data_IF_431343944433
#
_entry.id   IF_431343944433
#
_cell.length_a   1.000
_cell.length_b   1.000
_cell.length_c   1.000
_cell.angle_alpha   90.00
_cell.angle_beta   90.00
_cell.angle_gamma   90.00
#
_symmetry.space_group_name_H-M   'P 1'
#
loop_
_entity.id
_entity.type
_entity.pdbx_description
1 polymer ?
#
# COMPACT_ATOMS: atom_id res chain seq x y z
N UNK A 1 -19.54 -17.26 20.95
CA UNK A 1 -18.76 -16.94 19.91
C UNK A 1 -19.73 -16.67 18.64
N UNK A 2 -19.57 -15.45 18.11
CA UNK A 2 -20.29 -15.21 16.81
C UNK A 2 -20.15 -15.59 15.67
N UNK A 3 -20.50 -15.83 14.29
CA UNK A 3 -20.37 -16.52 13.06
C UNK A 3 -18.85 -15.40 12.54
N UNK A 4 -19.08 -14.15 13.06
CA UNK A 4 -17.40 -13.40 12.91
C UNK A 4 -15.81 -13.96 13.30
N UNK A 5 -16.01 -14.37 14.52
CA UNK A 5 -15.61 -14.93 15.27
C UNK A 5 -15.23 -16.24 14.70
N UNK A 6 -16.13 -16.99 14.16
CA UNK A 6 -15.53 -17.82 13.96
C UNK A 6 -14.70 -17.76 12.43
N UNK A 7 -15.60 -17.17 11.91
CA UNK A 7 -14.22 -16.60 9.80
C UNK A 7 -13.07 -15.80 10.62
N UNK A 8 -12.91 -15.07 11.63
CA UNK A 8 -11.66 -14.92 11.89
C UNK A 8 -10.68 -15.52 12.27
N UNK A 9 -11.25 -16.63 13.47
CA UNK A 9 -9.60 -17.29 14.16
C UNK A 9 -10.93 -18.73 14.39
N UNK A 10 -11.83 -18.97 14.56
CA UNK A 10 -12.46 -20.35 14.86
C UNK A 10 -12.18 -21.29 13.71
N UNK A 11 -11.92 -20.85 12.53
CA UNK A 11 -12.02 -21.23 11.31
C UNK A 11 -10.42 -22.39 11.15
N UNK A 12 -9.38 -21.52 11.37
CA UNK A 12 -8.00 -22.05 11.70
C UNK A 12 -7.92 -23.24 12.79
N UNK A 13 -8.24 -23.45 14.18
CA UNK A 13 -8.85 -24.44 14.87
C UNK A 13 -9.16 -25.96 14.16
N UNK A 14 -10.40 -25.22 13.56
CA UNK A 14 -10.68 -26.92 12.83
C UNK A 14 -10.21 -27.07 11.31
N UNK A 15 -9.03 -26.12 10.96
CA UNK A 15 -8.43 -26.87 9.99
C UNK A 15 -7.48 -27.55 10.40
N UNK A 16 -6.86 -26.82 11.75
CA UNK A 16 -5.99 -27.91 12.06
C UNK A 16 -6.35 -28.71 13.47
N UNK A 17 -7.09 -29.35 12.88
CA UNK A 17 -8.15 -30.25 13.36
C UNK A 17 -8.87 -30.71 14.98
N UNK A 18 -8.67 -29.12 15.61
CA UNK A 18 -9.52 -28.58 16.51
C UNK A 18 -10.99 -28.51 16.65
N UNK A 19 -11.81 -29.17 17.46
CA UNK A 19 -13.05 -28.68 17.48
C UNK A 19 -13.44 -27.35 17.86
N UNK A 20 -13.92 -26.87 16.98
CA UNK A 20 -14.63 -25.36 17.43
C UNK A 20 -16.37 -25.23 17.53
N UNK A 21 -17.12 -24.72 19.47
CA UNK A 21 -18.20 -25.30 19.26
C UNK A 21 -19.21 -24.60 18.76
N UNK A 22 -18.92 -22.99 17.86
CA UNK A 22 -19.96 -22.62 17.09
C UNK A 22 -20.15 -23.44 15.50
N UNK A 23 -18.53 -23.56 15.23
CA UNK A 23 -19.20 -24.42 14.33
C UNK A 23 -20.31 -25.55 14.20
N UNK A 24 -19.97 -26.81 15.11
CA UNK A 24 -21.21 -27.51 15.70
C UNK A 24 -22.35 -26.93 15.86
N UNK A 25 -22.53 -25.95 16.43
CA UNK A 25 -24.24 -25.30 16.86
C UNK A 25 -24.48 -24.10 15.24
N UNK A 26 -23.85 -23.93 15.17
CA UNK A 26 -24.66 -22.99 14.19
C UNK A 26 -24.04 -23.66 12.73
N UNK A 27 -25.61 -23.97 12.30
CA UNK A 27 -26.06 -24.42 11.13
C UNK A 27 -25.66 -23.54 10.09
N UNK A 28 -25.12 -22.16 9.80
CA UNK A 28 -24.97 -21.67 8.93
C UNK A 28 -23.40 -21.61 8.55
N UNK A 29 -22.36 -21.37 9.87
CA UNK A 29 -21.04 -21.84 9.69
C UNK A 29 -21.01 -23.10 9.43
N UNK A 30 -21.37 -24.05 9.55
CA UNK A 30 -21.34 -25.19 9.29
C UNK A 30 -21.33 -25.64 7.57
N UNK A 31 -22.56 -25.26 7.45
CA UNK A 31 -22.64 -25.24 5.77
C UNK A 31 -22.35 -24.12 4.86
N UNK A 32 -21.68 -23.50 5.30
CA UNK A 32 -20.39 -22.32 4.38
C UNK A 32 -18.74 -23.00 4.64
N UNK A 33 -19.10 -23.95 5.87
CA UNK A 33 -17.32 -24.36 5.68
C UNK A 33 -17.46 -25.77 5.25
N UNK A 34 -18.27 -25.94 4.85
CA UNK A 34 -18.48 -27.04 4.04
C UNK A 34 -18.60 -26.93 2.67
N UNK A 35 -19.17 -25.73 2.61
CA UNK A 35 -18.76 -25.05 0.65
C UNK A 35 -17.52 -24.96 0.34
N UNK A 36 -16.62 -23.74 1.75
CA UNK A 36 -15.30 -24.02 1.47
C UNK A 36 -14.33 -25.17 1.24
N UNK A 37 -14.71 -26.10 2.17
CA UNK A 37 -14.06 -28.06 1.89
C UNK A 37 -13.95 -27.98 0.76
N UNK A 38 -15.73 -27.79 0.10
CA UNK A 38 -15.60 -28.34 -1.44
C UNK A 38 -14.85 -27.14 -2.52
N UNK A 39 -14.94 -26.17 -2.29
CA UNK A 39 -14.10 -25.42 -3.17
C UNK A 39 -12.39 -25.67 -3.08
N UNK A 40 -12.24 -25.94 -1.84
CA UNK A 40 -10.51 -25.97 -1.68
C UNK A 40 -10.21 -27.65 -2.46
N UNK A 41 -11.40 -28.36 -2.27
CA UNK A 41 -10.79 -29.69 -2.99
C UNK A 41 -10.97 -29.42 -4.88
N UNK A 42 -11.63 -28.61 -5.21
CA UNK A 42 -12.24 -28.03 -6.34
C UNK A 42 -10.78 -27.51 -6.96
N UNK A 43 -10.57 -26.46 -6.55
CA UNK A 43 -9.14 -25.58 -6.98
C UNK A 43 -8.16 -26.50 -7.36
N UNK A 44 -7.33 -27.14 -7.12
CA UNK A 44 -6.34 -28.08 -7.96
C UNK A 44 -6.97 -29.12 -8.85
N UNK A 45 -7.86 -29.19 -9.00
CA UNK A 45 -8.43 -29.69 -9.91
C UNK A 45 -8.67 -28.22 -11.55
N UNK A 46 -8.59 -27.29 -10.56
CA UNK A 46 -8.51 -26.00 -11.98
C UNK A 46 -6.90 -25.22 -12.28
N UNK A 47 -6.44 -26.32 -13.19
CA UNK A 47 -4.85 -26.58 -13.73
C UNK A 47 -4.11 -26.93 -13.70
N UNK A 48 -4.53 -28.00 -12.98
CA UNK A 48 -3.57 -29.17 -13.04
C UNK A 48 -3.05 -29.82 -13.79
N UNK A 49 -2.95 -29.60 -15.40
CA UNK A 49 -2.89 -29.44 -16.68
C UNK A 49 -1.90 -28.66 -16.72
N UNK A 50 -1.06 -27.81 -15.82
CA UNK A 50 0.18 -27.08 -16.34
C UNK A 50 0.93 -27.10 -15.02
N UNK A 51 2.65 -28.06 -15.26
CA UNK A 51 3.48 -28.22 -14.59
C UNK A 51 3.71 -27.18 -14.44
N UNK A 52 3.42 -26.56 -13.10
CA UNK A 52 4.39 -25.42 -12.80
C UNK A 52 5.61 -24.82 -12.26
N UNK A 53 6.28 -23.98 -12.72
CA UNK A 53 7.82 -23.89 -12.91
C UNK A 53 8.26 -24.45 -11.27
N UNK A 54 8.99 -25.25 -11.26
CA UNK A 54 9.38 -26.18 -10.39
C UNK A 54 10.46 -24.88 -9.42
N UNK A 55 10.81 -24.02 -10.19
CA UNK A 55 11.67 -22.83 -9.22
C UNK A 55 11.24 -21.92 -8.27
N UNK A 56 9.49 -21.73 -8.58
CA UNK A 56 8.72 -20.38 -8.16
C UNK A 56 8.71 -20.62 -6.84
N UNK A 57 8.80 -21.19 -6.07
CA UNK A 57 8.86 -21.09 -4.69
C UNK A 57 10.32 -20.72 -4.31
N UNK A 58 11.63 -21.01 -4.63
CA UNK A 58 12.46 -20.81 -4.64
C UNK A 58 12.82 -19.09 -4.97
N UNK A 59 12.11 -18.64 -5.99
CA UNK A 59 12.15 -17.19 -6.31
C UNK A 59 11.29 -16.77 -5.93
N UNK A 60 10.22 -16.87 -4.98
CA UNK A 60 9.17 -16.52 -4.46
C UNK A 60 10.14 -15.71 -3.13
N UNK A 61 10.72 -16.85 -1.92
CA UNK A 61 10.91 -16.80 -0.87
C UNK A 61 12.76 -15.98 -1.12
N UNK A 62 13.31 -15.88 -2.16
CA UNK A 62 14.37 -15.06 -2.62
C UNK A 62 13.88 -13.92 -2.37
N UNK A 63 13.06 -13.13 -3.22
CA UNK A 63 12.22 -11.75 -3.36
C UNK A 63 11.98 -11.54 -1.63
N UNK A 64 11.41 -12.35 -1.22
CA UNK A 64 11.24 -12.04 0.40
C UNK A 64 12.16 -12.19 1.00
N UNK A 65 13.42 -13.06 0.96
CA UNK A 65 14.45 -12.57 1.88
C UNK A 65 15.37 -11.38 1.50
N UNK A 66 14.64 -10.71 0.27
CA UNK A 66 15.52 -9.50 0.05
C UNK A 66 15.20 -7.98 0.44
N UNK A 67 13.34 -8.58 0.93
CA UNK A 67 13.07 -7.27 1.49
C UNK A 67 12.73 -7.46 2.84
N UNK A 68 13.56 -7.82 3.56
CA UNK A 68 14.09 -8.20 4.98
C UNK A 68 14.66 -7.34 5.32
N UNK A 69 15.27 -6.24 6.10
CA UNK A 69 15.98 -5.58 6.44
C UNK A 69 17.21 -6.70 7.35
N UNK A 70 18.62 -5.94 7.09
CA UNK A 70 19.93 -7.11 7.48
C UNK A 70 19.49 -6.83 9.03
N UNK A 71 19.27 -8.33 9.65
CA UNK A 71 19.49 -8.46 10.95
C UNK A 71 20.90 -8.16 11.39
N UNK A 72 20.66 -6.77 12.27
CA UNK A 72 22.64 -6.21 12.88
C UNK A 72 23.24 -7.53 12.99
N UNK A 73 24.47 -7.48 13.22
CA UNK A 73 24.99 -8.27 13.79
C UNK A 73 25.09 -8.62 14.90
N UNK A 74 25.37 -9.60 16.02
CA UNK A 74 25.32 -9.87 17.20
C UNK A 74 27.05 -9.42 17.60
N UNK A 75 26.97 -7.77 17.88
CA UNK A 75 28.45 -7.29 18.52
C UNK A 75 28.69 -7.07 20.03
N UNK A 76 27.30 -7.77 20.55
CA UNK A 76 27.65 -7.76 22.23
C UNK A 76 28.82 -8.09 22.90
N UNK A 77 29.62 -7.99 22.15
CA UNK A 77 31.06 -9.08 22.85
C UNK A 77 31.92 -7.98 22.04
N UNK A 78 32.30 -6.85 23.33
CA UNK A 78 33.50 -6.41 23.47
C UNK A 78 33.57 -5.05 23.80
N UNK A 79 33.61 -4.58 25.37
CA UNK A 79 33.33 -3.28 26.18
C UNK A 79 34.55 -2.71 25.57
N UNK A 80 34.59 -1.66 25.60
CA UNK A 80 35.89 -0.96 25.84
C UNK A 80 35.61 0.26 24.77
N UNK A 81 34.93 0.71 23.78
CA UNK A 81 34.65 1.55 22.74
C UNK A 81 33.56 3.00 23.06
N UNK A 82 32.73 2.99 24.38
CA UNK A 82 31.75 3.69 24.64
C UNK A 82 31.81 5.16 24.30
N UNK A 83 33.12 6.05 24.33
CA UNK A 83 33.80 7.07 24.78
C UNK A 83 33.30 7.69 23.32
N UNK A 84 34.33 7.18 22.61
CA UNK A 84 34.53 7.63 21.35
C UNK A 84 33.26 7.72 20.40
N UNK A 85 32.69 6.61 20.42
CA UNK A 85 31.15 6.29 19.64
C UNK A 85 30.30 7.19 19.93
N UNK A 86 30.37 7.79 21.08
CA UNK A 86 29.43 8.69 21.58
C UNK A 86 29.41 10.37 21.11
N UNK A 87 30.99 10.44 21.13
CA UNK A 87 30.90 11.67 20.56
C UNK A 87 31.46 11.55 18.74
N UNK A 88 31.32 10.69 18.65
CA UNK A 88 30.89 10.47 16.81
C UNK A 88 29.12 10.56 17.00
N UNK A 89 28.61 10.04 17.38
CA UNK A 89 27.06 9.82 17.60
C UNK A 89 27.00 11.45 17.99
N UNK A 90 27.14 12.05 18.66
CA UNK A 90 26.62 13.43 18.57
C UNK A 90 27.12 14.11 17.36
N UNK A 91 28.22 14.09 17.30
CA UNK A 91 28.62 14.82 15.95
C UNK A 91 27.86 14.41 14.55
N UNK A 92 27.21 12.88 14.71
CA UNK A 92 26.75 12.45 13.61
C UNK A 92 24.91 13.02 13.33
N UNK A 93 24.36 13.31 15.48
CA UNK A 93 23.54 13.61 15.36
C UNK A 93 23.65 15.11 15.02
N UNK A 94 24.58 15.97 14.94
CA UNK A 94 24.30 17.50 14.70
C UNK A 94 24.52 18.01 13.08
N UNK A 95 25.34 16.62 13.07
CA UNK A 95 25.76 17.17 11.25
C UNK A 95 24.48 16.37 10.35
N UNK A 96 24.00 14.99 10.99
CA UNK A 96 23.25 14.19 10.14
C UNK A 96 21.69 14.97 10.00
N UNK A 97 21.59 15.72 10.88
CA UNK A 97 20.18 16.40 11.01
C UNK A 97 19.77 17.41 9.84
N UNK A 98 21.06 17.59 9.18
CA UNK A 98 21.46 18.39 8.07
C UNK A 98 20.78 17.71 6.45
N UNK A 99 20.90 16.30 6.36
CA UNK A 99 20.95 15.57 5.61
C UNK A 99 19.93 14.67 5.43
N UNK A 100 18.52 15.41 5.87
CA UNK A 100 17.23 14.42 4.86
C UNK A 100 17.55 15.19 4.02
N UNK A 101 18.38 14.46 2.90
CA UNK A 101 18.43 14.00 1.15
C UNK A 101 16.89 14.59 1.51
N UNK A 102 16.70 15.62 0.26
CA UNK A 102 15.23 15.49 -0.44
C UNK A 102 15.40 14.57 -0.83
N UNK A 103 14.04 13.87 -0.74
CA UNK A 103 13.88 12.40 -0.87
C UNK A 103 13.24 12.61 -2.37
N UNK A 104 13.38 12.87 -3.79
CA UNK A 104 12.98 12.72 -5.05
C UNK A 104 11.53 12.61 -5.19
N UNK A 105 11.19 13.70 -5.21
CA UNK A 105 9.71 13.94 -5.32
C UNK A 105 9.23 13.82 -6.80
N UNK A 106 7.93 13.05 -6.90
CA UNK A 106 6.90 12.29 -6.37
C UNK A 106 7.15 10.90 -5.74
N UNK A 107 6.75 11.03 -4.37
CA UNK A 107 6.76 9.84 -3.78
C UNK A 107 5.29 9.18 -3.57
N UNK A 108 5.08 8.05 -4.13
CA UNK A 108 3.66 6.94 -3.95
C UNK A 108 3.86 5.63 -2.52
N UNK A 109 2.82 5.75 -1.78
CA UNK A 109 2.71 4.98 -1.00
C UNK A 109 1.28 4.54 -0.83
N UNK A 110 1.24 3.30 -0.76
CA UNK A 110 0.06 2.38 -0.40
C UNK A 110 -0.17 2.04 1.01
N UNK A 111 -1.20 2.93 1.37
CA UNK A 111 -1.66 2.80 3.16
C UNK A 111 -2.25 1.51 3.02
N UNK A 112 -2.07 0.68 3.97
CA UNK A 112 -3.00 -0.46 3.63
C UNK A 112 -4.47 -0.02 4.80
N UNK A 113 -5.88 -0.33 4.71
CA UNK A 113 -6.57 -0.22 5.09
C UNK A 113 -7.02 -1.60 6.16
N UNK A 114 -8.43 -1.66 6.73
CA UNK A 114 -8.64 -2.47 7.83
C UNK A 114 -8.67 -3.94 7.20
N UNK A 115 -8.58 -3.84 5.70
CA UNK A 115 -8.86 -5.23 5.41
C UNK A 115 -7.94 -6.55 5.32
N UNK A 116 -8.42 -7.63 6.15
CA UNK A 116 -8.36 -9.12 6.60
C UNK A 116 -7.08 -10.08 5.45
N UNK A 117 -7.16 -9.82 4.21
CA UNK A 117 -6.72 -10.52 3.41
C UNK A 117 -5.64 -9.55 2.38
N UNK A 118 -4.43 -10.28 2.10
CA UNK A 118 -3.13 -9.19 1.59
C UNK A 118 -2.97 -10.05 0.43
N UNK A 119 -2.48 -8.99 -0.64
CA UNK A 119 -2.17 -9.06 -1.94
C UNK A 119 -0.93 -7.63 -2.23
N UNK A 120 0.25 -8.49 -1.97
CA UNK A 120 1.08 -6.89 -3.15
C UNK A 120 0.53 -6.26 -3.66
N UNK A 121 -0.89 -6.36 -4.15
CA UNK A 121 -1.23 -4.81 -4.78
C UNK A 121 -2.54 -4.25 -3.97
N UNK A 122 -2.87 -3.04 -4.32
CA UNK A 122 -3.46 -2.18 -4.18
C UNK A 122 -4.72 -2.92 -3.74
N UNK A 123 -5.52 -2.36 -2.32
CA UNK A 123 -7.08 -3.37 -2.36
C UNK A 123 -8.07 -2.47 -2.24
N UNK A 124 -9.51 -2.81 -2.36
CA UNK A 124 -10.63 -1.95 -2.24
C UNK A 124 -10.49 -2.13 -0.83
N UNK A 125 -10.25 -0.19 0.12
CA UNK A 125 -10.43 -0.17 1.22
C UNK A 125 -9.16 1.19 1.94
N UNK A 126 -8.07 0.55 0.86
CA UNK A 126 -6.36 0.76 1.02
C UNK A 126 -6.73 2.49 1.19
N UNK A 127 -5.72 3.69 1.43
CA UNK A 127 -5.49 4.45 0.94
C UNK A 127 -4.65 4.86 -0.39
N UNK A 128 -4.11 5.32 -0.57
CA UNK A 128 -2.85 5.83 -1.58
C UNK A 128 -2.68 7.29 -1.16
N UNK A 129 -1.99 7.32 -0.23
CA UNK A 129 -0.57 8.72 0.24
C UNK A 129 0.19 8.90 -1.38
N UNK A 130 0.38 10.32 -1.57
CA UNK A 130 1.29 10.70 -2.79
C UNK A 130 1.64 12.09 -1.83
N UNK A 131 3.50 11.97 -1.82
CA UNK A 131 4.09 13.15 -1.21
C UNK A 131 4.86 13.87 -2.13
N UNK A 132 4.35 15.48 -2.27
CA UNK A 132 4.98 16.23 -3.72
C UNK A 132 5.50 16.93 -3.22
N UNK A 133 6.21 17.96 -4.05
CA UNK A 133 6.32 19.49 -3.87
C UNK A 133 4.82 20.43 -3.18
N UNK A 134 5.60 21.34 -2.12
CA UNK A 134 4.38 22.54 -1.91
C UNK A 134 3.65 23.26 -3.11
N UNK A 135 4.58 23.47 -4.35
CA UNK A 135 3.94 23.71 -5.63
C UNK A 135 3.38 23.39 -6.76
N UNK A 136 3.30 21.71 -6.12
CA UNK A 136 3.37 20.76 -7.08
C UNK A 136 1.36 20.22 -6.97
N UNK A 137 0.37 20.20 -7.56
CA UNK A 137 -0.86 19.91 -7.58
C UNK A 137 -1.07 18.34 -7.84
N UNK A 138 -1.66 17.93 -7.27
CA UNK A 138 -1.70 16.37 -7.27
C UNK A 138 -3.76 16.36 -7.85
N UNK A 139 -3.88 15.27 -8.51
CA UNK A 139 -5.37 14.85 -8.80
C UNK A 139 -5.01 13.00 -9.13
N UNK A 140 -6.21 12.77 -8.32
CA UNK A 140 -6.33 11.42 -8.59
C UNK A 140 -7.56 11.35 -9.00
N UNK A 141 -7.69 10.61 -10.36
CA UNK A 141 -8.57 10.15 -11.54
C UNK A 141 -8.99 8.06 -11.01
N UNK A 142 -10.19 7.53 -10.92
CA UNK A 142 -11.08 6.86 -11.42
C UNK A 142 -11.23 6.24 -12.30
N UNK A 143 -10.58 5.68 -13.60
CA UNK A 143 -11.05 5.79 -14.92
C UNK A 143 -10.70 6.71 -15.16
N UNK A 144 -12.28 7.34 -16.06
CA UNK A 144 -11.60 9.04 -16.35
C UNK A 144 -12.24 9.90 -15.44
N UNK A 145 -12.68 9.73 -14.16
CA UNK A 145 -13.21 10.58 -13.10
C UNK A 145 -12.68 11.07 -12.27
N UNK A 146 -12.03 12.28 -11.65
CA UNK A 146 -11.51 12.84 -10.90
C UNK A 146 -12.78 12.46 -9.72
N UNK A 147 -11.44 11.56 -8.45
CA UNK A 147 -11.97 11.30 -6.94
C UNK A 147 -11.33 12.43 -5.93
N UNK A 148 -10.16 12.84 -6.29
CA UNK A 148 -9.26 13.59 -5.46
C UNK A 148 -8.67 14.75 -6.53
N UNK A 149 -9.19 15.98 -5.69
CA UNK A 149 -7.69 17.00 -6.14
C UNK A 149 -7.62 17.87 -4.49
N UNK A 150 -5.98 18.13 -4.56
CA UNK A 150 -5.11 19.26 -4.15
C UNK A 150 -4.41 20.02 -4.33
N UNK A 151 -5.08 21.21 -4.56
CA UNK A 151 -3.82 22.25 -4.99
C UNK A 151 -2.97 22.55 -4.87
N UNK A 152 -1.73 23.41 -5.04
CA UNK A 152 -0.57 23.63 -4.38
C UNK A 152 -0.87 24.55 -3.21
N UNK A 153 -0.31 23.82 -2.26
CA UNK A 153 -0.57 24.93 -0.58
C UNK A 153 -1.63 25.20 -0.36
N UNK A 154 -2.90 23.71 -0.63
CA UNK A 154 -4.29 24.18 0.00
C UNK A 154 -4.24 22.92 1.01
N UNK A 155 -5.11 22.70 2.24
CA UNK A 155 -5.44 22.09 2.72
C UNK A 155 -6.44 21.89 2.78
N UNK A 156 -6.95 20.85 3.04
CA UNK A 156 -8.83 20.05 2.73
C UNK A 156 -8.76 18.72 3.05
N UNK A 157 -10.25 18.15 2.50
CA UNK A 157 -10.38 16.85 2.63
C UNK A 157 -9.13 15.91 1.67
N UNK A 158 -8.35 14.98 2.53
CA UNK A 158 -7.75 14.45 1.62
C UNK A 158 -6.02 14.90 1.30
N UNK A 159 -5.77 16.31 1.52
CA UNK A 159 -5.29 17.11 1.54
C UNK A 159 -4.20 17.55 2.72
N UNK A 160 -3.23 17.41 2.93
CA UNK A 160 -2.44 18.04 3.80
C UNK A 160 -0.72 18.72 3.03
N UNK A 161 -0.73 19.96 3.67
CA UNK A 161 0.57 20.71 3.29
C UNK A 161 1.31 21.63 4.44
N UNK A 162 2.65 21.11 4.38
CA UNK A 162 3.63 21.19 5.56
C UNK A 162 4.39 22.32 5.29
N UNK A 163 5.69 22.63 5.40
CA UNK A 163 6.67 22.80 5.69
C UNK A 163 7.61 22.45 4.94
N UNK A 164 7.44 20.39 4.68
CA UNK A 164 7.89 19.60 4.07
C UNK A 164 7.03 19.14 2.66
N UNK A 165 6.09 20.10 2.81
CA UNK A 165 5.91 19.71 0.99
C UNK A 165 4.25 19.78 1.05
N UNK A 166 3.82 18.77 0.42
CA UNK A 166 2.00 18.24 0.39
C UNK A 166 2.20 16.94 0.32
N UNK A 167 1.36 16.49 0.72
CA UNK A 167 0.78 14.83 1.24
C UNK A 167 -0.71 15.43 0.71
N UNK A 168 -1.34 14.57 -0.41
CA UNK A 168 -2.60 13.81 -0.77
C UNK A 168 -2.89 12.60 -0.68
N UNK A 169 -4.16 12.18 0.34
CA UNK A 169 -4.55 10.94 0.60
C UNK A 169 -6.26 10.78 -0.11
N UNK A 170 -6.05 9.54 -1.02
CA UNK A 170 -7.20 9.17 -1.12
C UNK A 170 -7.53 8.02 -1.28
N UNK A 171 -8.76 7.68 -0.79
CA UNK A 171 -9.61 6.49 -0.36
C UNK A 171 -9.74 5.52 -1.41
N UNK A 172 -9.32 4.04 -1.49
CA UNK A 172 -9.60 3.61 -3.15
C UNK A 172 -11.05 2.51 -3.16
N UNK A 173 -11.96 3.32 -2.98
CA UNK A 173 -13.20 2.91 -2.09
C UNK A 173 -13.67 1.63 -3.26
N UNK A 174 -13.14 1.70 -4.76
CA UNK A 174 -13.66 0.94 -5.83
C UNK A 174 -12.58 -0.07 -6.66
N UNK A 175 -12.77 -1.15 -7.00
CA UNK A 175 -11.82 -1.66 -7.90
C UNK A 175 -11.73 -1.31 -9.10
N UNK A 176 -10.66 -1.17 -10.05
CA UNK A 176 -10.63 -0.37 -11.38
C UNK A 176 -9.06 0.09 -11.54
N UNK A 177 -9.01 0.93 -11.99
CA UNK A 177 -7.82 1.87 -12.71
C UNK A 177 -7.74 3.14 -11.77
N UNK A 178 -6.77 3.86 -10.85
CA UNK A 178 -6.55 4.51 -10.69
C UNK A 178 -5.10 5.39 -11.54
N UNK A 179 -5.65 6.61 -11.44
CA UNK A 179 -4.65 7.48 -12.13
C UNK A 179 -3.79 8.27 -11.31
N UNK A 180 -3.18 8.62 -10.92
CA UNK A 180 -2.20 9.36 -9.91
C UNK A 180 -1.70 10.55 -10.81
N UNK A 181 -2.03 11.88 -10.78
CA UNK A 181 -1.14 12.66 -11.90
C UNK A 181 -0.61 14.24 -10.68
N UNK A 182 0.67 14.29 -10.55
CA UNK A 182 1.19 15.02 -10.57
C UNK A 182 1.39 16.36 -11.52
N UNK A 183 0.79 17.46 -11.29
CA UNK A 183 1.14 18.43 -11.80
C UNK A 183 2.46 19.62 -11.37
N UNK A 184 3.08 19.86 -12.46
CA UNK A 184 3.97 21.01 -11.96
C UNK A 184 3.48 22.34 -12.97
N UNK A 185 3.87 23.38 -12.22
CA UNK A 185 4.02 24.52 -12.83
C UNK A 185 2.55 25.39 -13.60
N UNK A 186 1.04 24.70 -13.12
CA UNK A 186 0.02 25.24 -13.45
C UNK A 186 -1.10 24.67 -12.99
N UNK A 187 -1.96 25.81 -12.93
CA UNK A 187 -3.02 25.21 -12.20
C UNK A 187 -4.49 26.15 -13.23
N UNK A 188 -4.91 25.54 -13.68
CA UNK A 188 -5.74 24.89 -14.56
C UNK A 188 -7.22 23.79 -13.24
N UNK A 189 -8.67 24.65 -13.86
CA UNK A 189 -9.59 24.23 -12.84
C UNK A 189 -9.83 22.64 -13.80
N UNK A 190 -9.93 21.58 -12.83
CA UNK A 190 -10.71 20.42 -13.70
C UNK A 190 -12.03 21.00 -14.07
N UNK A 191 -12.23 20.13 -15.13
CA UNK A 191 -13.64 19.31 -15.40
C UNK A 191 -14.09 18.52 -14.79
N UNK A 192 -13.63 17.56 -14.73
CA UNK A 192 -13.71 16.27 -13.88
C UNK A 192 -13.38 15.11 -14.83
N UNK A 193 -12.32 15.26 -16.21
CA UNK A 193 -12.46 14.20 -16.65
C UNK A 193 -10.86 14.04 -16.82
N UNK A 194 -10.03 12.77 -16.93
CA UNK A 194 -8.41 12.69 -17.22
C UNK A 194 -8.26 13.73 -18.35
N UNK A 195 -8.84 13.01 -19.75
CA UNK A 195 -8.20 13.69 -21.02
C UNK A 195 -8.19 14.87 -21.88
N UNK A 196 -9.47 15.30 -20.64
CA UNK A 196 -9.79 16.84 -21.31
C UNK A 196 -9.24 17.78 -20.14
N UNK A 197 -8.96 17.47 -18.74
CA UNK A 197 -7.72 17.89 -17.62
C UNK A 197 -6.31 18.06 -17.93
N UNK A 198 -5.73 16.86 -18.78
CA UNK A 198 -4.27 16.90 -19.19
C UNK A 198 -4.23 17.43 -20.47
N UNK A 199 -5.58 18.03 -21.41
CA UNK A 199 -4.91 18.94 -22.17
C UNK A 199 -5.19 20.38 -22.09
N UNK A 200 -5.68 20.77 -20.93
CA UNK A 200 -6.01 21.78 -20.23
C UNK A 200 -4.69 22.41 -19.79
N UNK A 201 -4.25 21.23 -18.96
CA UNK A 201 -2.74 21.29 -18.49
C UNK A 201 -1.52 21.73 -19.28
N UNK A 202 -1.52 20.68 -20.18
CA UNK A 202 -0.44 20.94 -21.49
C UNK A 202 -1.06 22.73 -22.62
N UNK A 203 -1.91 22.91 -22.67
CA UNK A 203 -2.12 24.05 -22.96
C UNK A 203 -2.14 25.25 -22.21
N UNK A 204 -2.09 24.96 -20.73
CA UNK A 204 -1.44 26.25 -19.72
C UNK A 204 -0.11 26.19 -19.85
N UNK A 205 0.81 25.43 -20.44
CA UNK A 205 2.50 25.13 -20.26
C UNK A 205 2.76 24.93 -19.03
N UNK A 206 1.71 23.46 -18.34
CA UNK A 206 1.49 22.78 -17.38
C UNK A 206 2.93 21.54 -17.96
N UNK A 207 3.33 20.87 -16.88
CA UNK A 207 3.51 19.70 -16.77
C UNK A 207 3.64 18.47 -15.92
N UNK A 208 3.01 17.33 -16.38
CA UNK A 208 2.11 16.40 -15.63
C UNK A 208 3.27 14.93 -15.72
N UNK A 209 2.88 14.37 -14.25
CA UNK A 209 3.45 13.28 -14.38
C UNK A 209 2.16 12.30 -13.84
N UNK A 210 2.14 11.06 -14.55
CA UNK A 210 1.23 10.04 -14.47
C UNK A 210 1.49 8.86 -13.73
N UNK A 211 1.14 8.39 -13.03
CA UNK A 211 0.99 7.03 -12.41
C UNK A 211 0.26 6.48 -12.37
N UNK A 212 -0.23 4.83 -12.43
CA UNK A 212 -1.30 3.81 -12.99
C UNK A 212 -1.30 3.37 -11.66
N UNK A 213 -2.30 3.16 -11.06
CA UNK A 213 -2.66 2.19 -9.83
C UNK A 213 -3.86 1.40 -10.04
N UNK A 214 -3.23 -0.10 -10.46
CA UNK A 214 -4.71 -1.61 -10.34
C UNK A 214 -4.92 -1.30 -9.41
N UNK A 215 -5.85 -1.36 -8.66
CA UNK A 215 -7.01 -1.87 -7.54
C UNK A 215 -8.00 -3.11 -7.64
N UNK A 216 -7.54 -4.14 -7.04
CA UNK A 216 -8.44 -5.17 -7.10
C UNK A 216 -8.98 -5.51 -6.09
#
# INVERSE_FOLDING_TARGET
>A
MTCDHYWRDGILLVESGEPDPHRDTCVVCRREHQGREELVRALPLVGGTTTGDPNWEARVWSRIARLEPPRGPRWWRLGGGLAAAFALVLMWWTLGRWEQRAETRPHIEVVAGEAAMRSTSASVGDRVRISVNPTDEVRVYRGDHLVLRCPARSTGDGCVSDARGMVAEALLAATGSYRLVVITLATADPVGRLDRDLRAIVSAGGEYQITELPVR
#
